data_IF_803958703333
#
_entry.id   IF_803958703333
#
_cell.length_a   1.000
_cell.length_b   1.000
_cell.length_c   1.000
_cell.angle_alpha   90.00
_cell.angle_beta   90.00
_cell.angle_gamma   90.00
#
_symmetry.space_group_name_H-M   'P 1'
#
loop_
_entity.id
_entity.type
_entity.pdbx_description
1 polymer ?
#
# COMPACT_ATOMS: atom_id res chain seq x y z
N UNK A 1 -14.43 19.80 -55.04
CA UNK A 1 -15.96 20.66 -54.02
C UNK A 1 -15.21 19.71 -52.46
N UNK A 2 -14.63 20.19 -51.51
CA UNK A 2 -13.97 19.40 -50.90
C UNK A 2 -14.94 19.71 -49.07
N UNK A 3 -15.94 19.10 -48.47
CA UNK A 3 -16.57 19.49 -47.73
C UNK A 3 -15.73 19.22 -46.51
N UNK A 4 -15.33 20.57 -46.03
CA UNK A 4 -15.26 20.38 -44.56
C UNK A 4 -15.05 19.29 -43.74
N UNK A 5 -13.91 19.10 -42.81
CA UNK A 5 -13.53 18.28 -42.03
C UNK A 5 -13.33 19.32 -40.56
N UNK A 6 -13.41 20.20 -40.95
CA UNK A 6 -13.38 20.89 -39.48
C UNK A 6 -14.78 22.03 -39.06
N UNK A 7 -15.42 21.55 -39.02
CA UNK A 7 -16.78 22.12 -38.66
C UNK A 7 -17.15 21.83 -37.38
N UNK A 8 -16.61 21.84 -36.10
CA UNK A 8 -16.43 21.64 -34.56
C UNK A 8 -16.88 22.56 -33.90
N UNK A 9 -17.64 24.13 -34.43
CA UNK A 9 -17.82 24.94 -33.63
C UNK A 9 -19.54 24.90 -33.08
N UNK A 10 -20.22 24.34 -33.70
CA UNK A 10 -21.64 23.46 -32.92
C UNK A 10 -22.15 22.34 -31.77
N UNK A 11 -21.39 22.17 -30.84
CA UNK A 11 -22.02 21.85 -29.83
C UNK A 11 -21.93 22.66 -28.90
N UNK A 12 -23.08 23.28 -28.44
CA UNK A 12 -23.16 24.02 -27.51
C UNK A 12 -23.75 23.07 -26.39
N UNK A 13 -22.48 22.82 -25.13
CA UNK A 13 -23.26 22.84 -23.41
C UNK A 13 -24.67 22.01 -23.33
N UNK A 14 -24.29 20.75 -23.51
CA UNK A 14 -25.63 19.87 -22.81
C UNK A 14 -24.91 19.97 -21.41
N UNK A 15 -25.36 20.72 -20.42
CA UNK A 15 -24.86 20.17 -18.74
C UNK A 15 -25.62 19.07 -18.15
N UNK A 16 -24.45 18.02 -19.12
CA UNK A 16 -25.32 16.74 -18.18
C UNK A 16 -24.16 17.06 -17.21
N UNK A 17 -25.64 17.55 -16.33
CA UNK A 17 -25.28 16.88 -14.56
C UNK A 17 -24.54 15.39 -14.61
N UNK A 18 -23.46 15.23 -14.75
CA UNK A 18 -22.78 14.21 -14.77
C UNK A 18 -23.43 13.48 -12.96
N UNK A 19 -23.96 12.68 -12.68
CA UNK A 19 -23.87 12.38 -11.79
C UNK A 19 -22.77 11.88 -10.99
N UNK A 20 -21.91 12.38 -9.89
CA UNK A 20 -20.00 12.18 -9.66
C UNK A 20 -20.63 11.08 -8.94
N UNK A 21 -20.25 10.07 -9.74
CA UNK A 21 -19.83 8.54 -9.61
C UNK A 21 -19.04 8.82 -8.49
N UNK A 22 -19.45 7.94 -7.17
CA UNK A 22 -18.86 7.74 -6.04
C UNK A 22 -17.18 7.19 -6.40
N UNK A 23 -16.61 7.76 -6.06
CA UNK A 23 -15.36 7.08 -5.69
C UNK A 23 -15.08 6.04 -5.08
N UNK A 24 -14.12 4.96 -5.39
CA UNK A 24 -14.19 3.67 -4.62
C UNK A 24 -13.02 4.23 -3.39
N UNK A 25 -13.65 3.62 -2.24
CA UNK A 25 -12.34 3.82 -1.35
C UNK A 25 -11.30 2.37 -1.06
N UNK A 26 -11.77 1.45 -1.63
CA UNK A 26 -11.05 0.07 -1.99
C UNK A 26 -10.03 0.13 -2.96
N UNK A 27 -8.78 -0.09 -2.76
CA UNK A 27 -7.37 0.57 -3.91
C UNK A 27 -7.33 -0.81 -4.41
N UNK A 28 -7.08 -1.12 -5.74
CA UNK A 28 -6.59 -2.02 -6.55
C UNK A 28 -4.80 -1.37 -6.25
N UNK A 29 -4.06 -2.54 -7.08
CA UNK A 29 -2.83 -2.82 -6.93
C UNK A 29 -2.18 -1.08 -7.78
N UNK A 30 -2.97 -1.44 -8.69
CA UNK A 30 -2.50 -0.04 -10.07
C UNK A 30 -2.67 1.45 -8.97
N UNK A 31 -3.94 1.38 -8.28
CA UNK A 31 -4.34 2.89 -7.56
C UNK A 31 -3.04 2.72 -6.17
N UNK A 32 -2.54 2.18 -5.80
CA UNK A 32 -1.41 2.42 -5.23
C UNK A 32 -0.29 3.71 -5.33
N UNK A 33 0.35 4.26 -4.36
CA UNK A 33 1.42 5.38 -5.08
C UNK A 33 1.94 5.00 -5.19
N UNK A 34 3.16 4.25 -4.83
CA UNK A 34 3.77 3.39 -6.12
C UNK A 34 3.83 3.16 -7.29
N UNK A 35 2.97 2.63 -8.28
CA UNK A 35 2.07 2.49 -8.93
C UNK A 35 2.00 4.01 -9.96
N UNK A 36 1.52 4.70 -9.18
CA UNK A 36 1.37 6.20 -9.69
C UNK A 36 2.26 7.20 -10.32
N UNK A 37 3.00 6.84 -9.59
CA UNK A 37 4.50 7.55 -9.27
C UNK A 37 5.53 6.86 -9.51
N UNK A 38 5.54 5.94 -10.83
CA UNK A 38 6.51 5.20 -11.58
C UNK A 38 6.30 5.42 -12.68
N UNK A 39 7.16 6.40 -13.58
CA UNK A 39 6.92 6.36 -14.88
C UNK A 39 7.39 5.16 -15.74
N UNK A 40 6.55 5.43 -17.07
CA UNK A 40 7.44 4.13 -17.64
C UNK A 40 8.60 3.71 -18.34
N UNK A 41 9.30 4.77 -17.82
CA UNK A 41 11.26 4.79 -17.97
C UNK A 41 11.41 4.25 -16.83
N UNK A 42 10.90 3.58 -15.83
CA UNK A 42 11.23 3.16 -14.42
C UNK A 42 12.06 4.64 -13.74
N UNK A 43 11.75 5.63 -14.09
CA UNK A 43 12.16 7.29 -12.78
C UNK A 43 11.06 7.59 -12.56
N UNK A 44 11.22 7.61 -10.82
CA UNK A 44 9.84 7.82 -10.31
C UNK A 44 10.57 9.51 -9.42
N UNK A 45 9.48 10.33 -9.55
CA UNK A 45 9.94 11.78 -9.00
C UNK A 45 9.89 12.15 -7.41
N UNK A 46 9.33 10.38 -6.85
CA UNK A 46 8.68 10.11 -5.12
C UNK A 46 10.11 10.98 -4.31
N UNK A 47 11.30 10.74 -4.72
CA UNK A 47 12.32 11.07 -4.21
C UNK A 47 12.99 12.86 -4.12
N UNK A 48 12.18 13.37 -5.06
CA UNK A 48 12.19 14.94 -5.19
C UNK A 48 11.56 15.64 -4.26
N UNK A 49 10.29 15.10 -3.94
CA UNK A 49 9.20 15.40 -3.14
C UNK A 49 9.62 15.59 -1.61
N UNK A 50 8.38 16.27 -0.55
CA UNK A 50 9.08 16.44 0.24
C UNK A 50 7.82 15.75 0.94
N UNK A 51 7.77 15.70 2.38
CA UNK A 51 6.55 14.40 2.59
C UNK A 51 5.21 15.37 2.41
N UNK A 52 4.98 16.74 2.60
CA UNK A 52 3.85 17.14 2.19
C UNK A 52 3.30 16.78 1.36
N UNK A 53 4.03 17.11 0.09
CA UNK A 53 3.84 17.02 -1.21
C UNK A 53 3.55 15.67 -1.71
N UNK A 54 3.74 14.50 -1.02
CA UNK A 54 3.96 13.22 -0.91
C UNK A 54 2.26 12.99 -0.62
N UNK A 55 2.56 13.34 1.19
CA UNK A 55 0.75 13.24 1.26
C UNK A 55 -0.12 14.33 0.53
N UNK A 56 -0.04 15.37 0.25
CA UNK A 56 -0.91 15.65 -0.55
C UNK A 56 -1.17 14.71 -1.77
N UNK A 57 -0.50 14.16 -3.01
CA UNK A 57 -0.58 13.42 -3.69
C UNK A 57 -1.26 11.89 -3.17
N UNK A 58 -0.81 11.65 -2.20
CA UNK A 58 -1.84 10.25 -1.47
C UNK A 58 -2.68 10.59 -1.49
N UNK A 59 -3.44 11.76 -0.91
CA UNK A 59 -4.95 11.92 -0.18
C UNK A 59 -5.48 12.65 -1.46
N UNK A 60 -5.18 12.78 -2.66
CA UNK A 60 -5.84 13.42 -3.38
C UNK A 60 -6.96 12.54 -4.39
N UNK A 61 -6.76 10.93 -4.20
CA UNK A 61 -6.80 10.16 -5.17
C UNK A 61 -6.96 10.17 -6.73
N UNK A 62 -7.69 10.02 -7.36
CA UNK A 62 -8.06 10.02 -8.68
C UNK A 62 -9.53 10.04 -9.41
N UNK A 63 -10.20 9.70 -10.53
CA UNK A 63 -11.32 10.15 -11.03
C UNK A 63 -12.13 8.82 -10.16
N UNK A 64 -11.35 7.25 -10.32
CA UNK A 64 -12.02 6.29 -9.85
C UNK A 64 -11.59 6.43 -8.26
N UNK A 65 -10.63 6.42 -7.60
CA UNK A 65 -10.32 6.51 -6.29
C UNK A 65 -10.27 7.48 -5.49
N UNK A 66 -10.57 7.38 -4.37
CA UNK A 66 -10.62 8.82 -3.54
C UNK A 66 -9.50 9.30 -3.00
N UNK A 67 -8.39 8.03 -2.61
CA UNK A 67 -6.98 8.37 -2.56
C UNK A 67 -6.63 7.42 -3.08
N UNK A 68 -5.16 7.54 -3.05
CA UNK A 68 -3.78 6.74 -3.18
C UNK A 68 -3.23 5.62 -2.55
N UNK A 69 -3.74 5.92 -0.98
CA UNK A 69 -3.67 5.47 0.07
C UNK A 69 -4.87 5.05 1.19
N UNK A 70 -4.48 3.78 1.76
CA UNK A 70 -5.52 3.42 2.79
C UNK A 70 -5.45 4.54 4.11
N UNK A 71 -3.97 5.08 4.64
CA UNK A 71 -3.84 5.75 5.49
C UNK A 71 -4.13 7.01 5.19
N UNK A 72 -4.48 7.67 4.07
CA UNK A 72 -5.63 8.91 3.73
C UNK A 72 -7.07 8.63 4.41
N UNK A 73 -7.32 7.65 4.34
CA UNK A 73 -8.55 7.85 5.07
C UNK A 73 -9.32 8.47 6.11
N UNK A 74 -10.29 9.05 6.89
CA UNK A 74 -10.12 9.56 7.84
C UNK A 74 -10.55 8.42 8.96
N UNK A 75 -9.58 8.85 9.96
CA UNK A 75 -9.47 8.03 11.38
C UNK A 75 -10.54 7.46 11.92
N UNK A 76 -11.65 8.49 12.16
CA UNK A 76 -12.69 8.63 13.08
C UNK A 76 -13.47 8.36 12.13
N UNK A 77 -14.39 8.16 10.53
CA UNK A 77 -14.98 7.82 9.91
C UNK A 77 -14.81 6.45 9.41
N UNK A 78 -13.28 6.20 9.31
CA UNK A 78 -12.84 4.84 8.46
C UNK A 78 -11.57 4.20 9.15
N UNK A 79 -11.61 4.03 10.31
CA UNK A 79 -10.24 3.69 11.41
C UNK A 79 -10.14 2.26 10.73
N UNK A 80 -10.87 1.25 9.72
CA UNK A 80 -10.65 0.06 9.09
C UNK A 80 -9.65 0.27 7.74
N UNK A 81 -9.60 0.92 7.18
CA UNK A 81 -9.14 1.54 5.57
C UNK A 81 -7.50 1.63 6.35
N UNK A 82 -7.37 2.41 7.67
CA UNK A 82 -6.37 3.41 7.81
C UNK A 82 -5.84 2.12 8.05
N UNK A 83 -6.19 1.34 8.97
CA UNK A 83 -6.11 -0.23 9.44
C UNK A 83 -4.83 -1.02 8.16
N UNK A 84 -5.64 -1.39 7.66
CA UNK A 84 -5.34 -1.88 6.09
C UNK A 84 -4.27 -1.47 5.54
N UNK A 85 -3.71 0.16 5.76
CA UNK A 85 -2.95 1.04 5.01
C UNK A 85 -1.85 0.46 5.97
N UNK A 86 -1.62 0.34 7.21
CA UNK A 86 -0.63 0.03 8.09
C UNK A 86 -0.35 -1.56 7.56
N UNK A 87 -1.12 -2.05 7.93
CA UNK A 87 -0.92 -3.36 7.15
C UNK A 87 -0.40 -3.75 5.87
N UNK A 88 -1.12 -2.99 4.58
CA UNK A 88 0.24 -3.25 3.75
C UNK A 88 1.53 -2.27 3.53
N UNK A 89 1.79 -1.40 4.42
CA UNK A 89 3.17 -0.82 4.64
C UNK A 89 3.61 -1.82 5.66
N UNK A 90 3.41 -2.34 6.14
CA UNK A 90 4.09 -3.89 6.72
C UNK A 90 4.67 -4.91 6.18
N UNK A 91 3.81 -5.75 5.47
CA UNK A 91 4.14 -6.31 4.29
C UNK A 91 4.55 -5.72 3.01
N UNK A 92 4.81 -4.63 2.66
CA UNK A 92 5.75 -4.19 1.94
C UNK A 92 7.11 -4.06 2.57
N UNK A 93 7.01 -3.21 3.60
CA UNK A 93 8.42 -3.91 4.77
C UNK A 93 9.25 -4.90 4.46
N UNK A 94 8.22 -5.61 4.94
CA UNK A 94 8.74 -7.04 5.06
C UNK A 94 9.24 -7.83 3.91
N UNK A 95 8.38 -7.73 2.87
CA UNK A 95 9.24 -8.12 1.42
C UNK A 95 10.14 -7.68 1.09
N UNK A 96 10.64 -6.30 1.45
CA UNK A 96 11.92 -5.79 0.98
C UNK A 96 13.00 -6.65 2.50
N UNK A 97 12.51 -6.69 3.40
CA UNK A 97 13.54 -7.25 4.58
C UNK A 97 14.13 -8.50 4.14
N UNK A 98 13.34 -9.57 3.47
CA UNK A 98 13.08 -10.95 3.29
C UNK A 98 14.47 -10.99 2.00
N UNK A 99 14.29 -9.86 1.20
CA UNK A 99 15.31 -9.59 -0.06
C UNK A 99 16.55 -9.54 0.86
N UNK A 100 16.49 -8.50 1.71
CA UNK A 100 17.73 -7.78 2.00
C UNK A 100 18.60 -9.34 3.26
N UNK A 101 17.55 -9.80 3.52
CA UNK A 101 18.60 -11.25 4.25
C UNK A 101 18.81 -11.97 3.24
N UNK A 102 18.48 -12.39 2.03
CA UNK A 102 19.33 -12.99 0.97
C UNK A 102 20.52 -13.01 0.88
N UNK A 103 21.68 -14.46 0.98
CA UNK A 103 22.91 -14.04 1.13
C UNK A 103 23.47 -13.50 -0.06
N UNK A 104 23.04 -13.11 -1.12
CA UNK A 104 23.56 -12.37 -2.52
C UNK A 104 23.36 -10.89 -1.94
N UNK A 105 22.97 -10.10 -0.76
CA UNK A 105 22.57 -9.03 -0.54
C UNK A 105 23.52 -8.77 0.92
N UNK A 106 24.10 -9.80 1.43
CA UNK A 106 25.26 -9.72 2.54
C UNK A 106 26.70 -9.53 1.72
N UNK A 107 26.49 -10.60 1.02
CA UNK A 107 28.06 -10.60 -0.05
C UNK A 107 28.33 -9.07 -0.95
N UNK A 108 26.92 -8.49 -1.28
CA UNK A 108 27.10 -6.98 -1.90
C UNK A 108 27.41 -6.02 -0.67
N UNK A 109 26.45 -6.01 0.06
CA UNK A 109 26.58 -4.90 0.80
C UNK A 109 28.56 -4.63 2.46
N UNK A 110 28.45 -3.08 2.36
CA UNK A 110 29.56 -3.34 3.16
C UNK A 110 29.44 -3.89 4.89
N UNK A 111 30.08 -4.89 5.30
CA UNK A 111 29.67 -5.63 6.46
C UNK A 111 29.27 -4.62 7.43
N UNK A 112 29.69 -3.75 7.94
CA UNK A 112 29.52 -2.46 8.84
C UNK A 112 27.95 -1.72 8.82
N UNK A 113 27.58 -1.90 7.20
CA UNK A 113 26.37 -1.58 7.03
C UNK A 113 25.23 -2.42 6.87
N UNK A 114 25.55 -3.33 6.73
CA UNK A 114 24.59 -4.68 6.91
C UNK A 114 24.29 -5.09 8.02
N UNK A 115 25.51 -4.94 9.40
CA UNK A 115 24.93 -5.36 10.26
C UNK A 115 24.52 -3.56 11.41
N UNK A 116 24.26 -2.68 10.87
CA UNK A 116 23.47 -1.81 11.37
C UNK A 116 21.37 -1.51 10.66
N UNK A 117 22.10 -2.05 9.62
CA UNK A 117 20.79 -2.53 9.33
C UNK A 117 19.60 -3.63 9.87
N UNK A 118 20.48 -4.90 10.21
CA UNK A 118 20.15 -5.88 10.30
C UNK A 118 19.69 -5.69 11.97
N UNK A 119 20.26 -4.92 13.00
CA UNK A 119 20.19 -4.67 14.21
C UNK A 119 18.50 -3.77 14.18
N UNK A 120 18.88 -3.28 13.59
CA UNK A 120 16.96 -2.21 13.25
C UNK A 120 16.52 -2.88 12.45
N UNK A 121 16.49 -3.99 11.63
CA UNK A 121 15.21 -5.23 11.62
C UNK A 121 14.93 -6.05 12.51
N UNK A 122 16.29 -6.50 13.45
CA UNK A 122 15.71 -7.27 14.33
C UNK A 122 14.68 -6.82 15.66
N UNK A 123 15.14 -5.34 15.46
CA UNK A 123 13.52 -4.37 16.82
C UNK A 123 12.56 -4.78 15.34
N UNK A 124 12.57 -3.92 14.47
CA UNK A 124 11.44 -3.96 13.73
C UNK A 124 10.68 -5.20 13.00
N UNK A 125 11.32 -6.01 12.82
CA UNK A 125 10.50 -7.30 11.96
C UNK A 125 9.35 -7.93 12.86
N UNK A 126 9.67 -8.01 14.19
CA UNK A 126 8.72 -8.67 15.25
C UNK A 126 7.25 -7.96 15.09
N UNK A 127 7.16 -6.43 15.04
CA UNK A 127 6.29 -5.48 14.86
C UNK A 127 5.57 -5.39 13.82
N UNK A 128 6.62 -5.63 12.73
CA UNK A 128 6.12 -5.65 11.16
C UNK A 128 4.98 -6.83 10.81
N UNK A 129 5.43 -7.96 11.69
CA UNK A 129 4.33 -9.40 11.79
C UNK A 129 3.52 -9.49 11.93
N UNK A 130 3.43 -8.72 13.38
CA UNK A 130 1.86 -7.98 14.31
C UNK A 130 0.92 -7.22 13.20
N UNK A 131 1.59 -6.24 12.43
CA UNK A 131 0.61 -5.64 12.09
C UNK A 131 0.57 -5.85 10.46
N UNK A 132 1.14 -7.08 9.76
CA UNK A 132 0.54 -7.63 9.29
C UNK A 132 -0.28 -8.50 8.90
N UNK A 133 -1.64 -8.19 8.85
CA UNK A 133 -2.74 -8.96 8.66
C UNK A 133 -3.19 -9.43 7.50
N UNK A 134 -2.24 -9.27 6.58
CA UNK A 134 -2.07 -10.01 5.02
C UNK A 134 -3.42 -9.42 4.36
N UNK A 135 -3.47 -9.89 2.79
CA UNK A 135 -4.19 -9.33 1.74
C UNK A 135 -5.69 -9.36 2.31
N UNK A 136 -6.16 -10.53 3.29
CA UNK A 136 -7.79 -10.49 4.22
C UNK A 136 -7.44 -10.46 5.10
N UNK A 137 -8.10 -9.85 5.98
CA UNK A 137 -8.14 -10.40 7.68
C UNK A 137 -8.31 -11.90 7.14
N UNK A 138 -7.69 -12.60 8.69
CA UNK A 138 -7.07 -13.52 8.69
C UNK A 138 -7.85 -14.74 8.53
N UNK A 139 -9.27 -14.78 7.51
CA UNK A 139 -10.64 -15.76 7.89
C UNK A 139 -10.92 -15.74 5.87
N UNK A 140 -10.87 -14.51 5.18
CA UNK A 140 -10.97 -14.49 3.86
C UNK A 140 -9.75 -14.77 3.04
N UNK A 141 -9.58 -15.87 2.13
CA UNK A 141 -8.68 -15.95 0.74
C UNK A 141 -9.79 -14.83 0.04
N UNK A 142 -9.27 -13.59 0.06
CA UNK A 142 -9.59 -12.55 -1.47
C UNK A 142 -9.55 -13.65 -2.50
N UNK A 143 -10.16 -13.65 -3.35
CA UNK A 143 -9.48 -14.19 -5.12
C UNK A 143 -8.40 -12.96 -5.48
N UNK A 144 -6.74 -13.65 -5.17
CA UNK A 144 -6.45 -12.74 -5.97
C UNK A 144 -6.77 -12.93 -7.39
N UNK A 145 -6.09 -11.87 -8.43
CA UNK A 145 -6.08 -12.13 -9.77
C UNK A 145 -6.08 -13.50 -10.40
N UNK A 146 -6.32 -14.10 -11.71
CA UNK A 146 -6.55 -15.49 -12.21
C UNK A 146 -5.26 -16.19 -11.78
N UNK A 147 -3.94 -15.12 -11.97
CA UNK A 147 -2.65 -15.63 -11.64
C UNK A 147 -2.43 -16.11 -10.52
N UNK A 148 -2.93 -15.25 -9.54
CA UNK A 148 -2.36 -15.43 -7.87
C UNK A 148 -3.24 -16.78 -7.27
N UNK A 149 -4.64 -16.74 -7.63
CA UNK A 149 -5.22 -18.02 -7.59
C UNK A 149 -4.34 -19.77 -8.13
N UNK A 150 -4.22 -19.09 -9.51
CA UNK A 150 -3.17 -20.46 -10.10
C UNK A 150 -1.42 -20.48 -8.88
N UNK A 151 -1.30 -19.64 -8.64
CA UNK A 151 0.04 -19.61 -7.99
C UNK A 151 -0.40 -20.37 -6.81
N UNK A 152 -1.41 -19.94 -6.01
CA UNK A 152 -1.70 -20.92 -4.65
C UNK A 152 -1.99 -21.74 -5.03
N UNK A 153 -2.35 -22.40 -6.02
CA UNK A 153 -2.51 -24.17 -5.95
C UNK A 153 -1.06 -24.37 -6.42
N UNK A 154 -0.14 -24.16 -6.72
CA UNK A 154 1.00 -24.71 -7.04
C UNK A 154 2.45 -24.20 -5.71
N UNK A 155 1.69 -23.15 -4.86
CA UNK A 155 3.06 -22.68 -3.40
C UNK A 155 1.60 -23.18 -2.41
N UNK A 156 0.95 -23.98 -2.47
CA UNK A 156 0.42 -23.99 -0.94
C UNK A 156 1.14 -24.80 0.27
N UNK A 157 2.55 -24.88 -0.27
CA UNK A 157 3.87 -24.99 0.94
C UNK A 157 4.21 -23.62 1.33
N UNK A 158 3.58 -22.05 1.12
CA UNK A 158 4.41 -20.95 1.61
C UNK A 158 3.56 -20.77 2.73
N UNK A 159 4.46 -21.13 3.62
CA UNK A 159 4.74 -21.31 5.51
C UNK A 159 4.65 -19.58 5.28
N UNK A 160 3.21 -19.13 5.89
CA UNK A 160 3.41 -18.04 6.96
C UNK A 160 4.57 -18.33 7.65
N UNK A 161 6.10 -17.00 7.58
CA UNK A 161 6.91 -17.49 8.76
C UNK A 161 6.37 -16.56 9.91
N UNK A 162 5.77 -17.52 10.96
CA UNK A 162 4.49 -17.17 12.40
C UNK A 162 6.14 -16.78 12.48
N UNK A 163 6.44 -15.17 13.68
CA UNK A 163 7.17 -14.78 14.13
C UNK A 163 7.54 -15.55 15.28
N UNK A 164 8.79 -15.85 15.86
CA UNK A 164 9.65 -16.46 16.71
C UNK A 164 9.15 -16.26 17.93
N UNK A 165 8.35 -14.86 18.20
CA UNK A 165 7.42 -14.40 19.66
C UNK A 165 6.86 -13.67 18.91
N UNK A 166 5.63 -13.87 19.70
CA UNK A 166 4.31 -13.15 19.32
C UNK A 166 3.80 -12.21 20.19
N UNK A 167 4.24 -10.92 19.09
CA UNK A 167 3.65 -9.58 20.05
C UNK A 167 2.49 -9.16 19.68
N UNK A 168 2.13 -8.44 20.63
CA UNK A 168 0.68 -8.39 20.64
C UNK A 168 -0.02 -6.57 19.31
N UNK A 169 -1.01 -7.00 18.33
CA UNK A 169 -0.50 -6.22 17.38
C UNK A 169 -1.32 -4.37 17.56
N UNK A 170 -1.57 -4.35 18.85
CA UNK A 170 -1.54 -2.81 19.18
C UNK A 170 -0.26 -2.41 20.09
N UNK A 171 0.00 -3.18 20.89
CA UNK A 171 1.73 -2.75 21.00
C UNK A 171 2.60 -2.56 19.68
N UNK A 172 2.27 -3.61 18.43
CA UNK A 172 3.20 -3.09 17.46
C UNK A 172 2.96 -1.94 17.18
N UNK A 173 1.69 -1.34 17.20
CA UNK A 173 1.14 -0.26 16.13
C UNK A 173 2.17 0.69 17.00
N UNK A 174 2.28 1.04 18.33
CA UNK A 174 2.69 2.20 19.08
C UNK A 174 4.32 1.72 18.51
N UNK A 175 4.34 0.63 18.61
CA UNK A 175 5.71 0.71 17.99
C UNK A 175 6.48 1.18 16.79
N UNK A 176 5.60 1.13 15.93
CA UNK A 176 5.52 1.16 14.47
C UNK A 176 5.74 2.72 14.39
N UNK A 177 4.63 3.35 14.68
CA UNK A 177 4.11 4.89 15.01
C UNK A 177 6.00 5.41 15.71
N UNK A 178 6.14 4.67 16.76
CA UNK A 178 7.32 5.63 17.12
C UNK A 178 8.48 5.30 16.43
N UNK A 179 8.87 4.06 16.00
CA UNK A 179 9.62 3.98 14.50
C UNK A 179 10.02 5.11 13.45
N UNK A 180 8.21 5.52 12.78
CA UNK A 180 8.04 6.34 11.45
C UNK A 180 8.25 7.75 12.11
N UNK A 181 8.40 8.11 13.50
CA UNK A 181 8.63 9.08 14.07
C UNK A 181 10.08 9.23 14.29
N UNK A 182 11.40 8.56 14.62
CA UNK A 182 12.39 8.68 13.92
C UNK A 182 13.21 9.47 13.13
N UNK A 183 14.18 10.19 13.60
CA UNK A 183 14.55 11.20 12.21
C UNK A 183 15.58 10.39 11.50
N UNK A 184 16.40 9.54 12.16
CA UNK A 184 17.23 8.57 10.96
C UNK A 184 17.03 6.96 11.26
N UNK A 185 16.95 6.29 10.44
CA UNK A 185 16.81 5.04 10.06
C UNK A 185 17.90 4.74 9.12
N UNK A 186 18.36 3.41 9.28
CA UNK A 186 19.57 2.47 8.48
C UNK A 186 18.44 1.43 7.57
N UNK A 187 17.65 1.50 7.83
CA UNK A 187 16.77 0.33 7.04
C UNK A 187 15.93 1.48 5.90
N UNK A 188 15.74 2.92 6.41
CA UNK A 188 15.56 4.04 5.46
C UNK A 188 16.27 4.34 4.24
N UNK A 189 17.48 4.51 4.66
CA UNK A 189 19.05 4.80 4.03
C UNK A 189 18.93 3.53 2.78
N UNK A 190 18.82 2.32 3.26
CA UNK A 190 19.01 0.99 2.55
C UNK A 190 17.85 0.64 1.34
N UNK A 191 16.52 1.27 2.20
CA UNK A 191 15.29 1.54 1.01
C UNK A 191 15.38 2.48 -0.07
N UNK A 192 15.93 3.70 0.33
CA UNK A 192 16.14 4.65 -0.55
C UNK A 192 17.44 4.31 -1.57
N UNK A 193 18.69 3.74 -1.12
CA UNK A 193 19.66 3.94 -2.05
C UNK A 193 19.21 2.06 -2.87
N UNK A 194 18.61 1.73 -2.55
CA UNK A 194 18.21 0.26 -3.27
C UNK A 194 16.89 0.07 -3.99
N UNK A 195 16.10 1.40 -3.88
CA UNK A 195 14.94 1.86 -4.11
C UNK A 195 14.80 1.32 -6.25
N UNK A 196 15.99 1.47 -6.52
CA UNK A 196 15.95 0.84 -8.10
C UNK A 196 15.87 -0.34 -8.62
N UNK A 197 15.16 -1.42 -7.50
CA UNK A 197 14.38 -2.57 -7.71
C UNK A 197 12.89 -2.84 -6.98
N UNK A 198 12.23 -2.95 -7.32
CA UNK A 198 10.68 -2.95 -7.63
C UNK A 198 10.79 -3.24 -5.70
N UNK A 199 11.17 -4.46 -5.26
CA UNK A 199 10.88 -4.60 -3.88
C UNK A 199 11.04 -3.47 -2.49
N UNK A 200 12.13 -3.02 -2.62
CA UNK A 200 12.76 -1.62 -2.60
C UNK A 200 12.10 -0.47 -2.38
N UNK A 201 11.53 -0.29 -3.96
CA UNK A 201 10.91 1.04 -4.36
C UNK A 201 9.44 0.66 -3.60
N UNK A 202 8.78 -0.38 -3.72
CA UNK A 202 7.64 -0.70 -3.14
C UNK A 202 7.67 -0.69 -1.42
N UNK A 203 8.70 -1.06 -0.87
CA UNK A 203 9.00 -0.74 0.91
C UNK A 203 9.42 0.57 0.97
N UNK A 204 10.04 1.54 0.14
CA UNK A 204 10.50 2.87 0.44
C UNK A 204 9.44 3.35 0.16
N UNK A 205 8.39 3.40 -0.88
CA UNK A 205 7.06 4.32 -1.31
C UNK A 205 6.31 4.13 -0.10
N UNK A 206 5.81 2.61 0.44
CA UNK A 206 5.15 2.83 1.43
C UNK A 206 5.69 3.37 2.95
N UNK A 207 6.91 3.47 3.21
CA UNK A 207 7.87 3.81 4.10
C UNK A 207 7.23 5.83 4.03
N UNK A 208 7.65 6.10 3.52
CA UNK A 208 7.78 7.47 3.18
C UNK A 208 5.74 7.97 2.82
N UNK A 209 4.87 7.22 2.51
CA UNK A 209 3.79 7.32 2.48
C UNK A 209 3.04 7.32 4.21
N UNK A 210 3.90 6.32 4.82
CA UNK A 210 3.79 6.13 6.78
C UNK A 210 4.08 7.30 7.17
N UNK A 211 5.41 7.29 6.58
CA UNK A 211 5.69 8.64 7.81
C UNK A 211 5.54 9.96 7.40
N UNK A 212 4.77 9.70 6.17
CA UNK A 212 3.87 11.41 5.80
C UNK A 212 2.47 11.66 6.30
N UNK A 213 2.26 10.24 6.83
CA UNK A 213 1.11 10.57 7.53
C UNK A 213 1.02 10.72 8.98
N UNK A 214 2.26 10.36 9.60
CA UNK A 214 2.47 10.26 10.75
C UNK A 214 2.82 12.06 10.83
N UNK A 215 3.22 12.49 10.00
CA UNK A 215 3.76 13.91 10.30
C UNK A 215 2.94 14.93 9.87
N UNK A 216 1.86 14.89 8.44
CA UNK A 216 1.44 15.70 7.79
C UNK A 216 -0.39 15.38 8.25
N UNK A 217 -1.09 14.59 8.60
CA UNK A 217 -1.90 14.02 9.51
C UNK A 217 -1.53 14.11 11.02
N UNK A 218 -2.20 14.43 11.93
CA UNK A 218 -1.56 14.22 13.05
C UNK A 218 -1.98 13.15 13.66
N UNK A 219 -2.23 11.79 12.63
CA UNK A 219 -2.35 10.36 13.50
C UNK A 219 -1.41 9.95 14.76
N UNK A 220 -2.54 10.47 15.97
CA UNK A 220 -2.49 10.48 17.23
C UNK A 220 -1.76 8.63 17.52
N UNK A 221 -1.34 8.18 18.47
CA UNK A 221 -1.10 7.27 19.30
C UNK A 221 -2.28 6.43 18.61
N UNK A 222 -3.33 6.75 19.81
CA UNK A 222 -4.91 6.07 19.47
C UNK A 222 -5.21 5.94 18.65
N UNK A 223 -5.16 6.70 17.05
CA UNK A 223 -5.51 6.60 16.21
C UNK A 223 -4.71 5.46 15.32
N UNK A 224 -3.26 4.68 15.72
CA UNK A 224 -2.79 3.88 15.09
C UNK A 224 -3.28 2.29 15.94
N UNK A 225 -3.74 2.73 17.09
CA UNK A 225 -4.31 1.80 18.36
C UNK A 225 -5.56 1.28 17.67
N UNK A 226 -6.54 2.91 17.16
CA UNK A 226 -7.99 2.16 16.66
C UNK A 226 -7.82 1.88 15.49
N UNK A 227 -6.74 2.28 14.64
CA UNK A 227 -7.06 1.47 13.49
C UNK A 227 -6.46 0.31 13.20
N UNK A 228 -6.11 -0.03 14.00
CA UNK A 228 -5.29 -1.49 13.90
C UNK A 228 -6.77 -2.47 14.71
N UNK A 229 -7.13 -1.72 16.32
CA UNK A 229 -8.45 -2.56 16.59
C UNK A 229 -9.83 -2.95 15.50
N UNK A 230 -9.86 -1.57 14.82
CA UNK A 230 -10.79 -1.72 13.54
C UNK A 230 -10.51 -2.87 12.09
N UNK A 231 -8.86 -2.86 12.47
CA UNK A 231 -8.49 -4.25 11.28
C UNK A 231 -8.96 -5.74 11.76
N UNK A 232 -8.40 -5.33 13.40
CA UNK A 232 -8.97 -6.64 13.78
C UNK A 232 -10.09 -7.32 13.77
N UNK A 233 -11.50 -5.94 13.93
CA UNK A 233 -12.39 -5.91 14.17
C UNK A 233 -13.35 -6.47 12.40
N UNK A 234 -13.99 -7.23 12.12
CA UNK A 234 -13.77 -7.04 10.73
C UNK A 234 -15.32 -6.37 10.49
N UNK A 235 -15.43 -5.52 9.79
CA UNK A 235 -16.53 -5.01 9.53
C UNK A 235 -17.60 -5.78 8.73
N UNK A 236 -18.75 -6.05 9.14
CA UNK A 236 -19.57 -6.60 9.28
C UNK A 236 -19.86 -6.15 7.70
N UNK A 237 -19.54 -6.72 6.61
CA UNK A 237 -20.31 -6.47 5.05
C UNK A 237 -21.79 -6.32 5.49
N UNK A 238 -21.91 -5.16 4.66
CA UNK A 238 -23.53 -4.63 4.73
C UNK A 238 -23.70 -5.25 3.59
N UNK A 239 -24.76 -6.55 3.47
CA UNK A 239 -24.96 -7.45 2.58
C UNK A 239 -25.28 -6.43 1.37
N UNK A 240 -24.30 -6.27 0.18
CA UNK A 240 -24.75 -5.62 -0.89
C UNK A 240 -24.08 -5.17 -2.08
N UNK A 241 -22.35 -5.16 -1.73
CA UNK A 241 -21.92 -5.49 -2.56
C UNK A 241 -21.23 -6.18 -2.95
N UNK A 242 -22.33 -7.60 -3.82
CA UNK A 242 -21.04 -8.58 -4.47
C UNK A 242 -20.93 -7.40 -5.80
N UNK A 243 -19.62 -7.86 -6.08
CA UNK A 243 -18.97 -7.12 -7.41
C UNK A 243 -19.66 -8.32 -8.22
N UNK A 244 -20.43 -7.57 -8.97
CA UNK A 244 -20.88 -8.52 -10.16
C UNK A 244 -20.78 -9.80 -10.88
N UNK A 245 -21.11 -10.89 -10.28
CA UNK A 245 -20.42 -12.14 -11.20
C UNK A 245 -19.59 -11.78 -12.08
N UNK A 246 -18.54 -11.42 -12.98
CA UNK A 246 -18.09 -11.84 -14.56
C UNK A 246 -19.54 -12.86 -15.62
N UNK A 247 -19.88 -12.53 -16.10
CA UNK A 247 -20.66 -13.11 -16.87
C UNK A 247 -19.67 -13.97 -17.53
N UNK A 248 -19.56 -15.39 -17.33
CA UNK A 248 -19.04 -16.09 -18.29
C UNK A 248 -18.84 -15.92 -19.75
N UNK A 249 -19.77 -15.17 -20.32
CA UNK A 249 -19.79 -14.73 -21.72
C UNK A 249 -18.59 -13.91 -21.97
N UNK A 250 -17.24 -14.59 -22.42
CA UNK A 250 -16.07 -13.86 -23.00
C UNK A 250 -16.25 -12.62 -23.76
N UNK A 251 -15.51 -12.12 -23.90
CA UNK A 251 -15.01 -10.98 -24.69
C UNK A 251 -14.81 -11.23 -26.08
N UNK A 252 -15.19 -12.49 -26.66
CA UNK A 252 -14.41 -12.55 -27.71
C UNK A 252 -15.69 -14.25 -28.59
N UNK A 253 -16.48 -13.89 -28.06
CA UNK A 253 -18.15 -14.81 -28.75
C UNK A 253 -18.07 -13.55 -29.49
N UNK A 254 -17.88 -13.83 -31.40
CA UNK A 254 -18.92 -13.08 -32.42
C UNK A 254 -19.59 -14.62 -33.05
#
# INVERSE_FOLDING_TARGET
>A
MASNLFDASDRLDEDKKEEKKERRTKLYSYDAVAAQMLEPYGESSLDSLNLEQIWKGTAKGNKSTTYHSHLAADPDGDAWHVGAGLSQTAAALLMAIKNFKSENMKQLIVPKIYEKVLEEIKELETTLHALNFGKGSSTHTDTGSFRQAKKAKWTSTANIETPAEPMDPLEAAVKFRAWLAKDKSALRGLLFVLSGNNTYYTGHTAELVARAAVHCKPMSEQDFINAVKARMQKPEQAEGSKAASADPSGLFDA
#
